data_IF_796701996270
#
_entry.id   IF_796701996270
#
_cell.length_a   1.000
_cell.length_b   1.000
_cell.length_c   1.000
_cell.angle_alpha   90.00
_cell.angle_beta   90.00
_cell.angle_gamma   90.00
#
_symmetry.space_group_name_H-M   'P 1'
#
loop_
_entity.id
_entity.type
_entity.pdbx_description
1 polymer ?
#
# COMPACT_ATOMS: atom_id res chain seq x y z
N UNK A 1 -10.91 -16.38 -20.56
CA UNK A 1 -9.95 -16.04 -19.31
C UNK A 1 -10.56 -16.50 -18.26
N UNK A 2 -10.39 -17.49 -17.39
CA UNK A 2 -10.73 -18.02 -16.18
C UNK A 2 -10.44 -16.42 -15.12
N UNK A 3 -11.58 -16.69 -14.32
CA UNK A 3 -11.52 -15.33 -13.28
C UNK A 3 -10.43 -15.45 -12.05
N UNK A 4 -9.94 -16.52 -11.60
CA UNK A 4 -8.95 -17.10 -10.86
C UNK A 4 -7.98 -16.68 -10.70
N UNK A 5 -6.99 -16.26 -11.59
CA UNK A 5 -5.37 -16.31 -11.90
C UNK A 5 -5.59 -14.25 -11.59
N UNK A 6 -6.65 -13.42 -11.71
CA UNK A 6 -6.42 -12.24 -11.38
C UNK A 6 -7.15 -11.99 -9.82
N UNK A 7 -7.80 -12.54 -9.48
CA UNK A 7 -8.39 -12.66 -8.02
C UNK A 7 -6.97 -12.92 -7.75
N UNK A 8 -6.21 -13.81 -7.28
CA UNK A 8 -4.96 -14.03 -6.66
C UNK A 8 -3.57 -13.16 -7.14
N UNK A 9 -3.97 -12.68 -8.31
CA UNK A 9 -3.30 -11.25 -8.50
C UNK A 9 -3.28 -9.69 -7.36
N UNK A 10 -4.93 -9.71 -7.15
CA UNK A 10 -5.46 -9.13 -6.39
C UNK A 10 -4.66 -9.18 -4.96
N UNK A 11 -5.36 -10.20 -5.01
CA UNK A 11 -4.72 -11.05 -2.64
C UNK A 11 -3.30 -10.65 -2.77
N UNK A 12 -2.81 -11.40 -3.57
CA UNK A 12 -1.09 -10.73 -3.82
C UNK A 12 -0.64 -9.46 -3.51
N UNK A 13 -1.21 -8.47 -4.05
CA UNK A 13 -1.09 -7.36 -3.95
C UNK A 13 -1.60 -6.33 -2.51
N UNK A 14 -2.71 -7.13 -2.38
CA UNK A 14 -3.35 -6.24 -0.81
C UNK A 14 -3.14 -7.01 0.05
N UNK A 15 -2.19 -8.49 0.16
CA UNK A 15 -1.68 -8.95 1.75
C UNK A 15 0.02 -8.62 1.33
N UNK A 16 0.76 -7.81 0.67
CA UNK A 16 2.14 -7.44 0.73
C UNK A 16 2.16 -6.47 1.50
N UNK A 17 2.36 -6.91 2.84
CA UNK A 17 3.09 -5.53 4.01
C UNK A 17 4.57 -5.55 3.24
N UNK A 18 5.24 -5.85 2.47
CA UNK A 18 6.88 -5.53 2.14
C UNK A 18 6.52 -4.34 1.62
N UNK A 19 5.25 -3.92 1.02
CA UNK A 19 5.23 -3.14 -0.13
C UNK A 19 6.18 -3.38 -1.48
N UNK A 20 6.38 -4.77 -2.00
CA UNK A 20 7.21 -5.12 -3.12
C UNK A 20 6.64 -4.59 -4.18
N UNK A 21 5.09 -4.83 -4.36
CA UNK A 21 4.57 -3.58 -5.25
C UNK A 21 4.87 -2.20 -5.75
N UNK A 22 4.88 -1.53 -4.71
CA UNK A 22 5.30 -0.53 -4.43
C UNK A 22 7.04 0.02 -5.12
N UNK A 23 7.92 -1.13 -4.74
CA UNK A 23 9.55 -1.16 -5.24
C UNK A 23 9.05 -1.71 -6.60
N UNK A 24 7.98 -2.37 -7.07
CA UNK A 24 8.33 -2.40 -8.52
C UNK A 24 7.48 -1.65 -9.31
N UNK A 25 6.82 -0.71 -8.65
CA UNK A 25 6.42 0.71 -9.92
C UNK A 25 7.89 1.76 -9.81
N UNK A 26 8.38 1.88 -8.75
CA UNK A 26 9.37 2.44 -8.81
C UNK A 26 10.45 2.23 -9.29
N UNK A 27 10.82 0.93 -9.68
CA UNK A 27 12.03 0.91 -10.13
C UNK A 27 11.17 0.97 -11.80
N UNK A 28 9.86 1.11 -12.11
CA UNK A 28 9.50 1.50 -13.45
C UNK A 28 9.30 2.54 -14.04
N UNK A 29 9.16 3.12 -12.73
CA UNK A 29 9.09 5.14 -12.75
C UNK A 29 10.09 5.28 -12.08
N UNK A 30 11.24 5.64 -12.93
CA UNK A 30 12.64 6.67 -12.02
C UNK A 30 12.34 7.63 -11.71
N UNK A 31 12.28 8.14 -10.34
CA UNK A 31 11.99 9.39 -10.18
C UNK A 31 10.82 10.01 -9.15
N UNK A 32 9.62 8.75 -9.75
CA UNK A 32 8.61 8.58 -8.94
C UNK A 32 8.47 8.33 -7.63
N UNK A 33 7.19 8.99 -7.07
CA UNK A 33 7.20 9.13 -6.12
C UNK A 33 5.81 8.68 -5.37
N UNK A 34 5.65 8.01 -4.46
CA UNK A 34 4.69 6.78 -3.95
C UNK A 34 3.90 7.46 -2.91
N UNK A 35 2.63 7.79 -2.29
CA UNK A 35 2.35 8.84 -1.14
C UNK A 35 1.00 7.61 -0.37
N UNK A 36 1.74 7.48 0.53
CA UNK A 36 0.58 6.40 1.74
C UNK A 36 -0.35 6.93 2.38
N UNK A 37 -1.74 6.43 1.76
CA UNK A 37 -2.72 6.83 1.80
C UNK A 37 -3.82 5.76 3.41
N UNK A 38 -3.83 6.50 4.58
CA UNK A 38 -4.43 6.06 5.65
C UNK A 38 -6.11 6.31 5.20
N UNK A 39 -6.61 5.37 5.94
CA UNK A 39 -8.29 5.18 5.76
C UNK A 39 -8.76 6.30 6.43
N UNK A 40 -9.83 7.12 5.98
CA UNK A 40 -10.84 6.78 5.58
C UNK A 40 -11.01 7.11 4.00
N UNK A 41 -10.73 8.60 3.84
CA UNK A 41 -10.64 9.08 2.37
C UNK A 41 -9.02 9.66 2.21
N UNK A 42 -8.59 9.85 0.68
CA UNK A 42 -7.74 10.66 0.84
C UNK A 42 -8.25 10.68 -0.52
N UNK A 43 -7.64 12.41 -1.05
CA UNK A 43 -7.92 12.78 -2.11
C UNK A 43 -6.63 11.91 -3.53
N UNK A 44 -7.07 10.83 -3.93
CA UNK A 44 -5.93 9.93 -4.45
C UNK A 44 -6.04 10.58 -6.10
N UNK A 45 -6.97 11.22 -6.73
CA UNK A 45 -7.04 11.76 -7.48
C UNK A 45 -5.98 13.02 -7.58
N UNK A 46 -5.52 13.75 -6.95
CA UNK A 46 -4.58 14.88 -6.52
C UNK A 46 -3.53 14.02 -6.83
N UNK A 47 -3.08 12.83 -6.07
CA UNK A 47 -2.08 12.31 -6.25
C UNK A 47 -1.39 11.56 -7.10
N UNK A 48 -2.41 10.68 -8.00
CA UNK A 48 -2.42 10.51 -9.32
C UNK A 48 -1.92 11.54 -10.37
N UNK A 49 -3.23 12.26 -10.33
CA UNK A 49 -2.61 13.84 -11.31
C UNK A 49 -1.03 14.47 -11.24
N UNK A 50 -0.50 14.14 -10.42
CA UNK A 50 0.52 14.67 -9.85
C UNK A 50 1.76 13.57 -10.16
N UNK A 51 1.43 12.85 -10.94
CA UNK A 51 2.35 11.32 -11.47
C UNK A 51 2.65 10.79 -10.34
N UNK A 52 2.60 10.54 -9.33
CA UNK A 52 2.54 9.50 -8.03
C UNK A 52 1.63 8.65 -8.05
N UNK A 53 2.35 7.48 -7.19
CA UNK A 53 1.70 6.40 -6.58
C UNK A 53 1.22 6.55 -5.40
N UNK A 54 -0.36 6.71 -5.43
CA UNK A 54 -1.10 6.40 -3.95
C UNK A 54 -0.89 4.77 -3.52
N UNK A 55 -0.54 4.82 -2.67
CA UNK A 55 -0.94 3.47 -1.76
C UNK A 55 -1.59 3.64 -0.56
N UNK A 56 -2.71 2.71 -0.31
CA UNK A 56 -3.35 2.58 0.69
C UNK A 56 -2.47 1.79 1.62
N UNK A 57 -3.22 1.84 3.24
CA UNK A 57 -2.64 1.73 4.01
C UNK A 57 -3.17 1.06 5.07
N UNK A 58 -3.58 0.25 5.40
CA UNK A 58 -4.79 -0.79 5.98
C UNK A 58 -4.24 -1.35 7.31
N UNK A 59 -3.09 -1.02 7.39
CA UNK A 59 -2.23 -1.74 8.65
C UNK A 59 -1.90 -3.52 8.51
N UNK A 60 -1.23 -4.17 9.25
CA UNK A 60 -0.70 -5.88 8.79
C UNK A 60 -1.30 -6.73 9.87
N UNK A 61 -2.47 -5.99 10.91
CA UNK A 61 -2.94 -7.43 11.41
C UNK A 61 -1.97 -7.36 12.15
N UNK A 62 -1.88 -8.84 12.90
CA UNK A 62 -1.00 -9.61 13.60
C UNK A 62 0.58 -10.16 12.65
N UNK A 63 1.02 -9.34 11.32
CA UNK A 63 1.89 -9.93 10.85
C UNK A 63 2.88 -8.37 11.11
N UNK A 64 2.92 -7.31 11.99
CA UNK A 64 4.04 -6.26 12.52
C UNK A 64 3.92 -6.28 13.80
N UNK A 65 4.85 -5.90 14.29
CA UNK A 65 5.20 -6.02 15.82
C UNK A 65 4.54 -4.78 16.34
N UNK A 66 3.75 -4.83 17.08
CA UNK A 66 2.78 -3.98 17.65
C UNK A 66 3.54 -3.14 18.82
N UNK A 67 4.99 -3.37 19.19
CA UNK A 67 5.13 -2.47 20.33
C UNK A 67 5.98 -1.33 20.37
N UNK A 68 5.72 -0.83 18.87
CA UNK A 68 6.10 0.31 18.54
C UNK A 68 5.02 1.28 18.00
N UNK A 69 3.85 0.51 18.15
CA UNK A 69 2.62 1.00 18.06
C UNK A 69 1.80 1.54 19.91
N UNK A 70 2.10 0.47 20.36
CA UNK A 70 1.80 0.57 21.71
C UNK A 70 2.47 1.65 23.11
N UNK A 71 3.82 1.77 22.33
CA UNK A 71 4.31 2.72 23.15
C UNK A 71 4.23 4.58 22.69
N UNK A 72 3.20 4.18 21.60
CA UNK A 72 3.05 5.88 21.22
C UNK A 72 1.79 6.23 21.12
N UNK A 73 0.63 4.97 21.21
CA UNK A 73 -0.96 4.99 21.36
C UNK A 73 -0.90 4.68 22.89
N UNK A 74 -1.71 5.43 23.51
CA UNK A 74 -2.10 5.27 25.22
C UNK A 74 -2.90 4.18 25.01
N UNK A 75 -2.39 3.05 26.00
CA UNK A 75 -3.28 2.02 26.10
C UNK A 75 -4.49 2.26 27.26
#
# INVERSE_FOLDING_TARGET
>A
MPITPIIERCRARLEDIELGGVREWKARHPGGRAVGCFPVYTPVEIIHAAGMLPVGLFGGGNTIELANADARFQS
#
